data_IF_747929060052
#
_entry.id   IF_747929060052
#
_cell.length_a   1.000
_cell.length_b   1.000
_cell.length_c   1.000
_cell.angle_alpha   90.00
_cell.angle_beta   90.00
_cell.angle_gamma   90.00
#
_symmetry.space_group_name_H-M   'P 1'
#
loop_
_entity.id
_entity.type
_entity.pdbx_description
1 polymer ?
#
# COMPACT_ATOMS: atom_id res chain seq x y z
N UNK A 1 2.73 15.24 -4.91
CA UNK A 1 3.82 14.87 -4.98
C UNK A 1 3.95 14.13 -5.99
N UNK A 2 5.47 14.85 -6.67
CA UNK A 2 6.28 13.58 -7.78
C UNK A 2 6.72 12.59 -7.78
N UNK A 3 6.32 11.60 -8.21
CA UNK A 3 6.11 10.25 -7.80
C UNK A 3 7.94 9.86 -8.59
N UNK A 4 9.06 9.39 -7.41
CA UNK A 4 10.18 9.00 -7.85
C UNK A 4 10.59 7.49 -7.64
N UNK A 5 9.43 7.16 -7.79
CA UNK A 5 9.68 5.43 -7.57
C UNK A 5 8.38 4.39 -8.89
N UNK A 6 8.69 3.19 -9.10
CA UNK A 6 7.67 3.02 -10.01
C UNK A 6 6.84 1.38 -8.68
N UNK A 7 7.11 1.34 -7.44
CA UNK A 7 6.74 0.64 -6.46
C UNK A 7 5.25 0.35 -6.45
N UNK A 8 4.39 1.30 -7.56
CA UNK A 8 3.24 1.86 -7.20
C UNK A 8 2.76 1.67 -8.85
N UNK A 9 3.43 1.38 -9.77
CA UNK A 9 2.83 0.73 -11.03
C UNK A 9 2.16 -0.51 -10.90
N UNK A 10 0.93 -0.50 -11.99
CA UNK A 10 0.41 0.09 -12.73
C UNK A 10 -0.40 1.30 -12.25
N UNK A 11 -0.87 1.32 -11.26
CA UNK A 11 -2.06 2.24 -10.70
C UNK A 11 -0.68 4.13 -10.64
N UNK A 12 0.58 4.12 -10.32
CA UNK A 12 0.66 5.61 -10.21
C UNK A 12 1.92 5.36 -10.79
N UNK A 13 2.30 5.56 -12.05
CA UNK A 13 3.54 5.54 -13.16
C UNK A 13 4.79 6.64 -12.67
N UNK A 14 6.22 5.84 -12.13
CA UNK A 14 7.23 7.41 -12.05
C UNK A 14 6.48 8.19 -12.72
N UNK A 15 7.38 9.02 -12.27
CA UNK A 15 7.64 10.55 -12.60
C UNK A 15 5.70 11.45 -12.66
N UNK A 16 5.20 11.03 -12.17
CA UNK A 16 3.50 11.40 -12.01
C UNK A 16 3.39 12.13 -10.59
N UNK A 17 2.57 13.20 -11.20
CA UNK A 17 2.22 14.01 -9.99
C UNK A 17 1.20 13.80 -9.41
N UNK A 18 1.05 12.91 -8.27
CA UNK A 18 -0.08 12.90 -7.91
C UNK A 18 -0.82 13.85 -6.48
N UNK A 19 -1.98 14.21 -6.03
CA UNK A 19 -2.99 14.91 -5.10
C UNK A 19 -2.86 14.11 -4.17
N UNK A 20 -2.22 14.81 -2.90
CA UNK A 20 -2.94 13.99 -1.35
C UNK A 20 -3.50 15.24 -0.55
N UNK A 21 -4.47 14.35 0.37
CA UNK A 21 -5.12 14.95 1.97
C UNK A 21 -4.76 14.72 2.52
N UNK A 22 -4.61 15.74 3.72
CA UNK A 22 -4.23 15.61 5.26
C UNK A 22 -5.36 14.86 6.16
N UNK A 23 -6.51 15.47 5.37
CA UNK A 23 -7.84 15.01 5.67
C UNK A 23 -8.58 13.97 5.64
N UNK A 24 -7.89 12.61 6.00
CA UNK A 24 -8.27 11.30 6.10
C UNK A 24 -8.62 11.16 7.93
N UNK A 25 -9.68 10.97 7.81
CA UNK A 25 -10.55 10.68 8.64
C UNK A 25 -10.33 9.31 9.01
N UNK A 26 -10.71 8.27 8.06
CA UNK A 26 -10.72 6.78 8.21
C UNK A 26 -9.75 6.07 6.97
N UNK A 27 -9.62 5.26 7.05
CA UNK A 27 -8.26 4.33 6.34
C UNK A 27 -9.16 3.04 6.22
N UNK A 28 -9.29 2.95 4.72
CA UNK A 28 -10.06 1.78 4.45
C UNK A 28 -8.81 1.05 3.52
N UNK A 29 -9.46 -0.42 3.57
CA UNK A 29 -8.78 -1.32 2.61
C UNK A 29 -8.51 -0.43 1.34
N UNK A 30 -7.75 -0.82 0.77
CA UNK A 30 -7.16 -0.39 -0.98
C UNK A 30 -6.79 1.23 -0.92
N UNK A 31 -7.16 1.94 0.53
CA UNK A 31 -6.51 3.07 0.22
C UNK A 31 -5.21 3.28 0.02
N UNK A 32 -4.20 4.39 -0.86
CA UNK A 32 -3.23 4.56 -0.92
C UNK A 32 -2.75 5.57 -0.05
N UNK A 33 -1.92 4.91 1.14
CA UNK A 33 -1.03 5.83 1.72
C UNK A 33 0.24 6.47 1.69
N UNK A 34 0.52 7.58 2.28
CA UNK A 34 1.67 8.62 1.77
C UNK A 34 2.70 8.23 3.47
N UNK A 35 3.03 7.23 4.01
CA UNK A 35 3.76 7.07 5.72
C UNK A 35 5.96 7.58 5.69
N UNK A 36 5.90 7.71 6.56
CA UNK A 36 7.39 7.46 6.91
C UNK A 36 7.82 6.26 7.64
N UNK A 37 8.40 5.31 7.54
CA UNK A 37 8.79 4.29 8.02
C UNK A 37 9.81 4.67 9.18
N UNK A 38 9.90 4.23 10.61
CA UNK A 38 10.92 4.85 11.06
C UNK A 38 12.25 3.82 11.16
N UNK A 39 12.39 2.94 10.03
CA UNK A 39 13.60 2.70 9.47
C UNK A 39 14.43 3.58 8.38
N UNK A 40 13.42 4.44 7.99
CA UNK A 40 13.56 5.60 7.36
C UNK A 40 13.49 6.66 7.01
N UNK A 41 13.37 7.81 8.35
CA UNK A 41 12.14 8.96 8.67
C UNK A 41 12.13 10.01 7.65
N UNK A 42 13.35 10.27 6.76
CA UNK A 42 13.66 11.03 6.14
C UNK A 42 12.77 10.77 5.01
N UNK A 43 12.27 10.05 4.38
CA UNK A 43 11.92 9.30 3.16
C UNK A 43 10.14 8.98 3.50
N UNK A 44 9.61 9.74 2.52
CA UNK A 44 7.77 9.36 1.92
C UNK A 44 7.86 8.25 1.47
N UNK A 45 7.43 7.19 1.90
CA UNK A 45 6.87 5.98 1.02
C UNK A 45 5.31 5.94 0.92
N UNK A 46 4.76 5.47 -0.33
CA UNK A 46 3.14 5.96 -1.11
C UNK A 46 2.83 4.16 -1.24
N UNK A 47 1.95 3.54 -0.74
CA UNK A 47 1.63 2.14 -0.49
C UNK A 47 0.05 2.05 0.01
N UNK A 48 -0.37 0.88 -1.25
CA UNK A 48 -1.69 0.34 -0.47
C UNK A 48 -2.11 -0.08 0.71
N UNK A 49 -2.94 -0.26 1.41
CA UNK A 49 -3.62 -0.64 2.50
C UNK A 49 -4.15 -2.05 2.20
N UNK A 50 -3.40 -2.86 2.76
CA UNK A 50 -3.74 -4.20 2.49
C UNK A 50 -4.55 -4.87 3.63
N UNK A 51 -4.05 -4.59 4.63
CA UNK A 51 -4.37 -5.09 6.41
C UNK A 51 -4.47 -4.07 6.88
N UNK A 52 -6.29 -4.24 7.83
CA UNK A 52 -6.13 -3.54 9.11
C UNK A 52 -6.02 -3.87 9.83
N UNK A 53 -6.62 -2.74 11.32
CA UNK A 53 -6.00 -2.98 12.62
C UNK A 53 -6.91 -4.66 13.03
N UNK A 54 -6.02 -5.31 13.82
CA UNK A 54 -6.77 -6.64 14.06
C UNK A 54 -7.14 -7.99 13.18
N UNK A 55 -6.29 -7.45 11.84
CA UNK A 55 -6.52 -8.87 11.04
C UNK A 55 -5.24 -9.61 11.39
N UNK A 56 -5.68 -10.90 10.41
CA UNK A 56 -4.32 -11.71 10.17
C UNK A 56 -4.38 -11.27 8.53
N UNK A 57 -2.77 -11.31 8.74
CA UNK A 57 -2.69 -11.69 7.71
C UNK A 57 -1.60 -12.70 7.13
N UNK A 58 -2.03 -13.60 6.14
CA UNK A 58 -1.29 -14.63 5.60
C UNK A 58 -1.22 -14.55 3.94
N UNK A 59 0.36 -14.56 3.55
CA UNK A 59 0.59 -14.58 1.89
C UNK A 59 0.93 -16.31 1.90
N UNK A 60 0.37 -16.72 0.58
CA UNK A 60 0.75 -17.85 0.05
C UNK A 60 0.56 -17.87 -1.30
N UNK A 61 2.00 -18.14 -2.02
CA UNK A 61 2.40 -18.08 -4.15
C UNK A 61 1.87 -16.47 -4.10
N UNK A 62 0.96 -16.23 -4.54
CA UNK A 62 0.49 -14.77 -5.36
C UNK A 62 -1.05 -13.95 -4.49
N UNK A 63 -1.20 -15.34 -3.74
CA UNK A 63 -2.90 -14.62 -2.66
C UNK A 63 -2.33 -14.18 -1.71
N UNK A 64 -3.27 -13.30 -1.34
CA UNK A 64 -3.18 -12.40 0.16
C UNK A 64 -4.57 -12.96 0.77
N UNK A 65 -4.30 -13.50 1.80
CA UNK A 65 -5.35 -13.85 2.60
C UNK A 65 -5.32 -13.18 3.93
N UNK A 66 -6.85 -12.86 4.11
CA UNK A 66 -7.23 -11.50 5.33
C UNK A 66 -8.20 -12.32 6.04
N UNK A 67 -7.88 -13.10 7.65
CA UNK A 67 -8.63 -13.42 8.51
C UNK A 67 -8.80 -15.01 7.77
N UNK A 68 -7.74 -15.70 6.88
CA UNK A 68 -8.09 -16.87 6.37
C UNK A 68 -8.91 -16.71 4.52
N UNK A 69 -9.29 -15.72 4.56
CA UNK A 69 -10.15 -15.65 3.35
C UNK A 69 -9.52 -14.91 2.12
N UNK A 70 -9.14 -15.82 0.97
CA UNK A 70 -8.43 -14.95 -0.03
C UNK A 70 -9.46 -13.82 -0.37
N UNK A 71 -8.30 -12.68 -0.56
CA UNK A 71 -8.85 -11.09 -0.73
C UNK A 71 -8.58 -11.07 -2.35
N UNK A 72 -9.97 -10.37 -2.77
CA UNK A 72 -10.44 -10.29 -4.22
C UNK A 72 -9.66 -8.55 -3.74
N UNK A 73 -8.49 -9.00 -4.92
CA UNK A 73 -7.65 -7.59 -5.21
C UNK A 73 -8.36 -6.59 -6.15
N UNK A 74 -7.92 -5.16 -6.45
CA UNK A 74 -8.55 -5.11 -7.85
C UNK A 74 -7.65 -5.16 -9.06
N UNK A 75 -8.80 -5.82 -9.84
CA UNK A 75 -8.77 -6.12 -11.60
C UNK A 75 -7.53 -5.88 -12.10
N UNK A 76 -7.34 -4.69 -11.79
CA UNK A 76 -5.71 -3.70 -12.63
C UNK A 76 -4.69 -4.00 -11.65
N UNK A 77 -4.77 -4.65 -10.50
CA UNK A 77 -3.37 -5.41 -10.24
C UNK A 77 -3.79 -7.16 -10.24
N UNK A 78 -1.76 -7.16 -10.61
CA UNK A 78 -1.49 -8.50 -10.77
C UNK A 78 -0.41 -9.09 -9.06
N UNK A 79 -0.46 -9.39 -8.55
CA UNK A 79 0.26 -9.70 -7.05
C UNK A 79 1.17 -10.90 -8.07
N UNK A 80 2.73 -11.04 -7.39
CA UNK A 80 3.63 -12.06 -8.26
C UNK A 80 4.87 -12.19 -7.05
N UNK A 81 5.01 -13.44 -7.08
CA UNK A 81 5.94 -13.12 -6.68
C UNK A 81 6.06 -12.71 -4.71
N UNK A 82 5.39 -12.95 -3.92
CA UNK A 82 4.76 -12.45 -2.36
C UNK A 82 5.52 -12.98 -1.50
N UNK A 83 6.96 -13.66 -1.25
CA UNK A 83 7.90 -13.64 -0.58
C UNK A 83 7.72 -12.34 0.55
N UNK A 84 8.10 -12.96 1.78
CA UNK A 84 7.38 -11.91 2.63
C UNK A 84 8.68 -12.72 3.96
N UNK A 85 9.07 -11.70 4.79
CA UNK A 85 9.72 -11.61 6.38
C UNK A 85 8.82 -12.01 6.93
N UNK A 86 7.61 -10.95 7.35
CA UNK A 86 6.75 -10.86 7.87
C UNK A 86 4.93 -10.96 7.14
N UNK A 87 4.88 -12.50 7.36
CA UNK A 87 4.42 -13.55 6.74
C UNK A 87 3.57 -14.17 8.16
N UNK A 88 2.06 -14.02 8.01
CA UNK A 88 1.13 -15.59 8.84
C UNK A 88 1.24 -14.32 10.52
N UNK A 89 0.73 -13.21 10.03
CA UNK A 89 1.09 -12.19 11.07
C UNK A 89 -0.45 -11.49 11.63
N UNK A 90 -0.39 -11.47 13.06
CA UNK A 90 -1.86 -10.65 13.63
C UNK A 90 -1.60 -9.18 13.83
N UNK A 91 -2.22 -7.91 13.35
CA UNK A 91 -1.73 -6.66 13.22
C UNK A 91 -2.98 -5.84 14.56
N UNK A 92 -1.86 -5.37 15.05
CA UNK A 92 -2.37 -4.85 16.34
C UNK A 92 -3.27 -3.42 15.98
N UNK A 93 -4.04 -2.94 17.21
CA UNK A 93 -4.86 -2.04 16.75
C UNK A 93 -4.86 -0.83 16.58
N UNK A 94 -3.46 -0.31 16.09
CA UNK A 94 -2.47 0.52 15.54
C UNK A 94 -1.83 0.48 14.19
N UNK A 95 -1.94 -1.16 13.94
CA UNK A 95 -1.12 -1.27 12.88
C UNK A 95 -1.93 -1.60 11.50
N UNK A 96 -1.15 -1.48 10.28
CA UNK A 96 -1.50 -1.72 9.12
C UNK A 96 -0.72 -2.17 8.13
N UNK A 97 -1.20 -2.98 7.31
CA UNK A 97 -0.07 -3.89 6.72
C UNK A 97 0.06 -3.33 4.89
N UNK A 98 0.62 -2.70 4.66
CA UNK A 98 0.46 -1.74 3.39
C UNK A 98 1.57 -2.59 1.85
N UNK A 99 0.89 -2.49 1.05
CA UNK A 99 1.89 -3.10 0.06
C UNK A 99 2.31 -2.60 -1.53
N UNK A 100 3.16 -2.09 -1.97
CA UNK A 100 2.89 -1.28 -3.26
C UNK A 100 2.75 -2.89 -4.33
N UNK A 101 1.85 -1.91 -5.29
CA UNK A 101 1.17 -2.29 -5.97
C UNK A 101 2.01 -3.33 -7.34
N UNK A 102 3.65 -2.63 -7.09
CA UNK A 102 4.40 -3.83 -8.26
C UNK A 102 5.23 -4.17 -7.20
N UNK A 103 4.88 -5.68 -6.72
CA UNK A 103 5.24 -6.62 -5.94
C UNK A 103 6.82 -6.85 -5.71
N UNK A 104 7.58 -6.61 -7.15
CA UNK A 104 8.80 -7.02 -7.34
C UNK A 104 9.54 -6.32 -7.13
N UNK A 105 9.06 -4.75 -6.82
CA UNK A 105 10.10 -3.55 -6.66
C UNK A 105 9.27 -2.88 -5.45
N UNK A 106 9.04 -3.63 -4.38
CA UNK A 106 8.34 -2.48 -3.67
C UNK A 106 9.13 -2.86 -2.47
N UNK A 107 9.66 -2.51 -1.58
CA UNK A 107 10.27 -3.12 -0.13
C UNK A 107 9.16 -2.38 1.15
N UNK A 108 8.00 -2.71 0.96
CA UNK A 108 6.68 -2.68 2.28
C UNK A 108 6.20 -3.49 2.96
N UNK A 109 5.18 -3.85 3.61
CA UNK A 109 5.50 -4.87 4.78
C UNK A 109 5.92 -5.80 4.80
N UNK A 110 5.70 -6.86 3.56
CA UNK A 110 6.23 -7.67 3.85
C UNK A 110 8.00 -7.97 4.26
N UNK A 111 8.37 -6.97 4.32
CA UNK A 111 9.64 -6.63 4.62
C UNK A 111 10.14 -5.51 5.65
N UNK A 112 9.77 -4.45 5.62
CA UNK A 112 9.38 -3.40 6.61
C UNK A 112 9.06 -3.82 7.89
N UNK A 113 8.06 -4.76 7.60
CA UNK A 113 6.92 -4.91 8.90
C UNK A 113 5.54 -4.18 8.65
N UNK A 114 5.03 -4.26 9.23
CA UNK A 114 3.51 -3.18 9.58
C UNK A 114 3.72 -1.89 10.25
N UNK A 115 2.63 -0.84 9.65
CA UNK A 115 2.90 0.35 9.43
C UNK A 115 2.13 0.75 10.33
N UNK A 116 2.11 1.90 11.11
CA UNK A 116 1.40 2.50 12.49
C UNK A 116 0.99 3.54 12.19
N UNK A 117 -0.42 3.85 12.79
CA UNK A 117 -1.16 5.25 12.51
C UNK A 117 -0.34 6.48 12.56
N UNK A 118 0.63 6.50 13.41
CA UNK A 118 1.16 7.83 13.73
C UNK A 118 2.41 7.91 12.66
N UNK A 119 2.70 6.54 11.41
CA UNK A 119 3.40 7.11 10.50
C UNK A 119 3.11 7.42 9.17
N UNK A 120 1.86 7.62 9.55
CA UNK A 120 0.75 7.90 8.73
C UNK A 120 0.93 9.52 8.25
N UNK A 121 0.74 10.22 6.94
CA UNK A 121 1.21 11.67 6.71
C UNK A 121 -0.10 12.13 5.50
N UNK A 122 -0.29 11.31 5.05
CA UNK A 122 -1.52 12.17 3.78
C UNK A 122 -1.59 10.94 2.90
N UNK A 123 -3.02 10.66 2.39
CA UNK A 123 -3.98 10.08 1.54
C UNK A 123 -4.11 10.27 0.42
N UNK A 124 -3.92 9.52 -0.79
CA UNK A 124 -3.97 9.71 -2.31
C UNK A 124 -5.51 10.08 -2.50
N UNK A 125 -5.72 11.33 -3.19
CA UNK A 125 -7.36 11.81 -3.40
C UNK A 125 -7.61 11.13 -4.70
N UNK A 126 -8.38 10.14 -4.57
CA UNK A 126 -9.39 9.71 -5.57
C UNK A 126 -9.47 10.56 -6.71
N UNK A 127 -9.01 10.43 -7.77
CA UNK A 127 -8.97 11.66 -9.12
C UNK A 127 -10.03 10.76 -9.66
N UNK A 128 -10.82 11.50 -9.75
CA UNK A 128 -11.78 11.32 -11.13
C UNK A 128 -11.43 11.05 -12.26
N UNK A 129 -10.95 9.71 -12.91
CA UNK A 129 -10.90 9.27 -13.63
C UNK A 129 -9.79 10.81 -15.02
N UNK A 130 -8.12 10.77 -14.71
CA UNK A 130 -7.45 11.42 -15.67
C UNK A 130 -7.86 10.96 -16.96
N UNK A 131 -9.20 11.25 -17.69
CA UNK A 131 -8.94 10.72 -19.05
C UNK A 131 -7.87 10.98 -19.57
N UNK A 132 -7.07 10.12 -20.10
CA UNK A 132 -5.79 10.49 -20.93
C UNK A 132 -6.60 11.09 -22.40
N UNK A 133 -7.29 12.20 -22.84
CA UNK A 133 -7.21 12.84 -24.16
C UNK A 133 -6.01 12.22 -24.51
N UNK A 134 -5.70 11.02 -25.26
CA UNK A 134 -5.00 10.95 -26.57
C UNK A 134 -5.49 12.38 -27.92
N UNK A 135 -4.74 13.02 -28.15
CA UNK A 135 -4.52 13.47 -29.28
C UNK A 135 -3.63 13.22 -29.96
#
# INVERSE_FOLDING_TARGET
>A
MKMKSSSMEPTITKGSIVTLTKNYNEVNRFDIMVFNPDQFPENYFIFRVIGLPGEHIKLEGESVYINGKNLDIPNDLKYVELEAKFNNITLKENEFYLMGDNTTNSNDSRFLGPIRTNQFVSKLKKSKALTIRST
#
